data_IF_429769690855
#
_entry.id   IF_429769690855
#
_cell.length_a   1.000
_cell.length_b   1.000
_cell.length_c   1.000
_cell.angle_alpha   90.00
_cell.angle_beta   90.00
_cell.angle_gamma   90.00
#
_symmetry.space_group_name_H-M   'P 1'
#
loop_
_entity.id
_entity.type
_entity.pdbx_description
1 polymer ?
#
# COMPACT_ATOMS: atom_id res chain seq x y z
N UNK A 1 -7.43 -11.52 -5.61
CA UNK A 1 -6.27 -11.23 -6.38
C UNK A 1 -5.34 -10.74 -5.67
N UNK A 2 -4.28 -10.85 -6.14
CA UNK A 2 -2.96 -10.31 -5.72
C UNK A 2 -2.38 -9.69 -6.63
N UNK A 3 -1.61 -8.29 -6.04
CA UNK A 3 -0.88 -7.64 -6.83
C UNK A 3 0.56 -7.83 -6.52
N UNK A 4 1.31 -8.71 -5.92
CA UNK A 4 2.69 -8.80 -5.82
C UNK A 4 3.36 -7.71 -6.20
N UNK A 5 4.42 -6.97 -5.15
CA UNK A 5 5.88 -6.40 -5.72
C UNK A 5 7.12 -7.02 -5.26
N UNK A 6 7.91 -7.17 -6.57
CA UNK A 6 9.62 -7.10 -6.03
C UNK A 6 10.05 -6.35 -5.15
N UNK A 7 10.02 -6.98 -4.52
CA UNK A 7 10.64 -5.40 -3.51
C UNK A 7 12.32 -5.84 -3.00
N UNK A 8 13.44 -5.01 -3.26
CA UNK A 8 14.46 -4.31 -3.28
C UNK A 8 15.18 -3.83 -2.16
N UNK A 9 16.56 -4.17 -2.09
CA UNK A 9 17.27 -3.14 -1.14
C UNK A 9 18.34 -3.60 -1.89
N UNK A 10 19.76 -2.62 -2.72
CA UNK A 10 21.05 -2.91 -2.70
C UNK A 10 21.64 -1.94 -1.94
N UNK A 11 21.66 -0.93 -0.78
CA UNK A 11 22.33 -0.29 -0.47
C UNK A 11 22.33 -0.86 1.13
N UNK A 12 23.29 -1.52 1.93
CA UNK A 12 23.27 -1.65 2.76
C UNK A 12 24.45 -0.71 4.14
N UNK A 13 24.34 -0.81 4.84
CA UNK A 13 25.07 -0.42 6.37
C UNK A 13 26.31 0.22 5.80
N UNK A 14 27.52 -0.72 5.16
CA UNK A 14 28.91 -0.41 5.08
C UNK A 14 28.88 0.09 3.85
N UNK A 15 27.84 0.70 3.26
CA UNK A 15 27.66 1.53 2.09
C UNK A 15 26.86 2.59 2.03
N UNK A 16 26.63 3.51 3.49
CA UNK A 16 26.14 4.33 3.33
C UNK A 16 24.35 4.17 3.57
N UNK A 17 23.83 3.08 3.28
CA UNK A 17 22.21 2.83 3.62
C UNK A 17 21.88 2.46 4.81
N UNK A 18 20.81 2.54 5.18
CA UNK A 18 20.03 1.90 6.28
C UNK A 18 19.66 -0.07 6.81
N UNK A 19 19.64 -0.01 5.83
CA UNK A 19 19.54 -2.01 5.60
C UNK A 19 20.62 -2.40 6.45
N UNK A 20 20.34 -3.59 6.87
CA UNK A 20 21.95 -4.09 6.99
C UNK A 20 22.36 -5.05 6.06
N UNK A 21 23.25 -5.36 6.08
CA UNK A 21 24.49 -5.82 4.96
C UNK A 21 24.01 -7.38 4.23
N UNK A 22 23.49 -8.23 4.66
CA UNK A 22 22.83 -9.61 4.78
C UNK A 22 21.42 -9.62 4.38
N UNK A 23 20.62 -8.49 3.97
CA UNK A 23 19.51 -8.12 3.81
C UNK A 23 19.72 -7.62 1.88
N UNK A 24 20.88 -7.37 1.38
CA UNK A 24 20.82 -6.60 0.71
C UNK A 24 21.22 -7.35 -0.65
N UNK A 25 20.78 -6.89 -1.35
CA UNK A 25 21.29 -7.83 -3.17
C UNK A 25 21.93 -7.16 -4.06
N UNK A 26 23.14 -7.89 -4.87
CA UNK A 26 23.40 -6.70 -6.06
C UNK A 26 22.27 -6.56 -7.33
N UNK A 27 22.46 -5.34 -7.63
CA UNK A 27 21.55 -4.85 -8.76
C UNK A 27 21.50 -5.46 -9.93
N UNK A 28 22.37 -6.20 -10.70
CA UNK A 28 21.87 -7.30 -11.84
C UNK A 28 21.41 -8.51 -11.18
N UNK A 29 21.24 -8.90 -9.92
CA UNK A 29 20.69 -10.47 -9.04
C UNK A 29 18.86 -9.69 -9.40
N UNK A 30 18.90 -8.38 -8.20
CA UNK A 30 17.25 -7.76 -8.32
C UNK A 30 16.89 -7.80 -9.79
N UNK A 31 17.44 -6.88 -10.93
CA UNK A 31 16.56 -6.99 -12.00
C UNK A 31 16.61 -8.08 -12.89
N UNK A 32 17.40 -9.54 -13.06
CA UNK A 32 17.30 -10.20 -13.18
C UNK A 32 16.37 -11.35 -12.71
N UNK A 33 16.25 -11.30 -11.32
CA UNK A 33 14.86 -12.01 -10.70
C UNK A 33 13.22 -11.13 -10.60
N UNK A 34 13.47 -9.65 -11.23
CA UNK A 34 12.66 -9.14 -11.18
C UNK A 34 12.10 -9.08 -12.34
N UNK A 35 12.81 -9.59 -13.58
CA UNK A 35 12.39 -9.85 -15.12
C UNK A 35 11.86 -11.27 -14.59
N UNK A 36 12.75 -12.31 -14.35
CA UNK A 36 11.89 -13.76 -13.90
C UNK A 36 10.69 -13.77 -13.74
N UNK A 37 10.39 -13.04 -12.56
CA UNK A 37 9.08 -13.02 -11.67
C UNK A 37 7.93 -12.16 -12.54
N UNK A 38 8.30 -11.23 -13.52
CA UNK A 38 7.83 -10.50 -14.84
C UNK A 38 7.14 -11.84 -15.51
N UNK A 39 7.58 -12.09 -16.54
CA UNK A 39 8.12 -13.50 -17.03
C UNK A 39 6.96 -14.69 -16.68
N UNK A 40 6.96 -15.14 -15.30
CA UNK A 40 6.88 -15.96 -15.06
C UNK A 40 5.12 -15.77 -14.40
N UNK A 41 4.68 -14.21 -13.54
CA UNK A 41 3.59 -14.71 -13.15
C UNK A 41 2.81 -13.18 -13.20
N UNK A 42 3.09 -12.31 -14.28
CA UNK A 42 2.54 -10.65 -14.62
C UNK A 42 1.97 -11.26 -15.74
N UNK A 43 -0.25 -11.34 -15.28
CA UNK A 43 -0.92 -11.31 -16.42
C UNK A 43 -1.55 -9.80 -16.33
N UNK A 44 -1.18 -9.50 -17.56
CA UNK A 44 -1.78 -7.92 -18.22
C UNK A 44 -3.39 -8.18 -18.28
N UNK A 45 -3.83 -9.41 -18.49
CA UNK A 45 -4.93 -9.15 -19.51
C UNK A 45 -6.69 -8.87 -18.26
N UNK A 46 -7.48 -8.47 -19.00
CA UNK A 46 -8.08 -8.50 -18.25
C UNK A 46 -9.06 -9.22 -17.10
N UNK A 47 -9.41 -8.16 -16.18
CA UNK A 47 -9.82 -9.63 -15.21
C UNK A 47 -8.65 -10.91 -14.40
N UNK A 48 -7.36 -10.68 -14.95
CA UNK A 48 -6.13 -11.01 -14.17
C UNK A 48 -6.32 -11.16 -12.80
N UNK A 49 -5.85 -12.19 -12.16
CA UNK A 49 -5.91 -12.77 -10.64
C UNK A 49 -4.49 -11.91 -10.25
N UNK A 50 -3.46 -11.64 -10.93
CA UNK A 50 -2.07 -11.85 -10.56
C UNK A 50 -1.51 -10.71 -11.55
N UNK A 51 -0.95 -9.59 -10.83
CA UNK A 51 -0.46 -8.24 -11.60
C UNK A 51 0.84 -8.08 -10.70
N UNK A 52 2.00 -8.49 -11.49
CA UNK A 52 3.36 -7.70 -10.71
C UNK A 52 3.71 -6.34 -10.65
N UNK A 53 4.13 -5.92 -9.90
CA UNK A 53 5.07 -4.41 -9.99
C UNK A 53 6.53 -4.47 -9.43
N UNK A 54 7.46 -3.51 -9.63
CA UNK A 54 8.24 -3.78 -9.12
C UNK A 54 8.64 -2.81 -7.70
N UNK A 55 9.28 -3.37 -6.96
CA UNK A 55 9.37 -2.11 -5.93
C UNK A 55 10.24 -1.81 -4.82
N UNK A 56 11.58 -1.67 -5.23
CA UNK A 56 12.95 -0.72 -4.52
C UNK A 56 12.16 -0.21 -3.08
N UNK A 57 12.85 0.09 -2.19
CA UNK A 57 12.34 0.10 -0.72
C UNK A 57 12.42 1.50 -0.62
N UNK A 58 13.61 2.12 -0.71
CA UNK A 58 13.08 3.90 -0.07
C UNK A 58 14.40 4.01 -0.60
N UNK A 59 14.58 5.82 -0.75
CA UNK A 59 16.16 6.25 -1.35
C UNK A 59 17.02 5.76 -0.29
N UNK A 60 16.56 5.88 0.97
CA UNK A 60 18.06 5.13 1.92
C UNK A 60 18.22 4.08 1.78
N UNK A 61 17.70 3.06 1.11
CA UNK A 61 18.09 1.60 0.84
C UNK A 61 18.63 0.75 -0.96
N UNK A 62 18.41 2.01 -1.54
CA UNK A 62 18.56 2.05 -3.14
C UNK A 62 19.23 2.66 -3.87
N UNK A 63 20.58 2.31 -4.61
CA UNK A 63 20.76 3.28 -5.51
C UNK A 63 20.28 3.47 -6.14
N UNK A 64 20.66 5.19 -6.54
CA UNK A 64 19.99 5.65 -7.73
C UNK A 64 20.05 5.12 -9.16
N UNK A 65 21.17 4.24 -9.65
CA UNK A 65 21.18 3.24 -10.70
C UNK A 65 19.94 2.29 -10.50
N UNK A 66 20.09 1.60 -9.61
CA UNK A 66 18.92 0.68 -9.38
C UNK A 66 17.41 1.20 -9.42
N UNK A 67 17.86 2.22 -9.08
CA UNK A 67 16.52 2.91 -9.13
C UNK A 67 15.67 3.45 -10.63
N UNK A 68 16.44 4.01 -11.45
CA UNK A 68 16.70 4.16 -12.39
C UNK A 68 16.60 3.47 -13.69
N UNK A 69 17.01 2.27 -13.35
CA UNK A 69 17.13 0.64 -14.14
C UNK A 69 15.80 0.03 -13.90
N UNK A 70 15.40 0.14 -12.49
CA UNK A 70 14.31 -0.57 -11.92
C UNK A 70 12.53 0.40 -13.24
N UNK A 71 13.02 1.56 -12.80
CA UNK A 71 11.45 2.45 -13.90
C UNK A 71 11.65 2.11 -15.16
N UNK A 72 13.10 1.89 -15.80
CA UNK A 72 13.08 1.36 -16.99
C UNK A 72 12.79 0.11 -17.26
N UNK A 73 13.24 -1.00 -16.66
CA UNK A 73 12.80 -2.24 -16.88
C UNK A 73 11.45 -2.55 -16.74
N UNK A 74 10.80 -1.79 -15.54
CA UNK A 74 9.24 -1.75 -15.59
C UNK A 74 8.65 -1.57 -16.73
N UNK A 75 8.68 -0.26 -16.88
CA UNK A 75 8.31 0.30 -18.62
C UNK A 75 8.26 -0.43 -19.60
N UNK A 76 9.57 -1.47 -19.85
CA UNK A 76 10.26 -2.12 -21.04
C UNK A 76 9.02 -3.27 -20.70
N UNK A 77 8.35 -3.61 -19.46
CA UNK A 77 7.81 -5.03 -19.61
C UNK A 77 5.93 -4.80 -19.17
N UNK A 78 5.99 -3.58 -19.31
CA UNK A 78 4.13 -3.23 -18.92
C UNK A 78 4.41 -3.02 -17.44
N UNK A 79 5.35 -3.19 -16.60
CA UNK A 79 4.70 -2.90 -15.30
C UNK A 79 4.72 -1.55 -14.80
N UNK A 80 4.07 -1.44 -13.03
CA UNK A 80 3.76 -0.43 -12.72
C UNK A 80 5.43 -0.52 -11.71
N UNK A 81 5.28 0.51 -10.77
CA UNK A 81 6.40 0.79 -10.05
C UNK A 81 6.03 1.30 -8.88
N UNK A 82 6.37 1.15 -7.72
CA UNK A 82 6.27 1.59 -6.53
C UNK A 82 7.43 1.82 -5.25
N UNK A 83 7.55 2.52 -4.79
CA UNK A 83 8.65 2.65 -3.53
C UNK A 83 7.78 3.90 -2.37
N UNK A 84 8.49 3.53 -1.12
CA UNK A 84 8.07 4.61 0.16
C UNK A 84 9.08 5.90 -0.67
N UNK A 85 8.23 6.84 0.07
CA UNK A 85 8.72 8.36 -0.16
C UNK A 85 7.76 9.15 0.58
N UNK A 86 8.55 10.07 1.06
CA UNK A 86 8.68 11.40 1.82
C UNK A 86 7.51 10.50 3.10
N UNK A 87 8.50 9.32 3.36
CA UNK A 87 7.22 9.28 4.63
C UNK A 87 7.80 10.01 5.95
N UNK A 88 9.48 9.97 6.75
CA UNK A 88 9.66 10.63 7.32
C UNK A 88 10.54 11.93 7.51
N UNK A 89 10.70 12.89 8.19
CA UNK A 89 10.99 14.42 7.96
C UNK A 89 12.98 14.02 7.90
N UNK A 90 13.72 12.27 8.23
CA UNK A 90 14.83 12.31 8.31
C UNK A 90 15.16 11.78 6.83
N UNK A 91 14.55 11.14 5.95
CA UNK A 91 14.51 11.33 5.33
C UNK A 91 14.15 12.18 3.68
N UNK A 92 13.77 13.05 4.54
CA UNK A 92 14.08 14.90 3.88
C UNK A 92 15.53 15.42 3.95
N UNK A 93 15.68 14.92 4.84
CA UNK A 93 17.64 15.65 5.33
C UNK A 93 18.64 14.51 4.89
N UNK A 94 17.91 13.69 4.47
CA UNK A 94 19.13 12.68 3.86
C UNK A 94 19.03 12.22 2.47
N UNK A 95 17.92 13.25 1.74
CA UNK A 95 18.07 13.51 0.06
C UNK A 95 18.50 14.83 0.19
N UNK A 96 18.11 15.70 0.94
CA UNK A 96 18.99 17.56 1.01
C UNK A 96 20.33 17.47 1.03
N UNK A 97 20.97 15.91 1.95
CA UNK A 97 22.76 16.29 1.98
C UNK A 97 23.05 15.61 1.22
N UNK A 98 22.38 14.34 0.45
CA UNK A 98 23.11 13.12 -0.44
C UNK A 98 23.15 13.65 -1.96
N UNK A 99 21.87 14.15 -2.37
CA UNK A 99 21.43 14.45 -3.67
C UNK A 99 20.98 15.96 -4.08
N UNK A 100 21.22 17.04 -2.74
CA UNK A 100 20.98 17.90 -2.79
C UNK A 100 19.31 18.54 -3.31
N UNK A 101 18.13 17.89 -3.31
CA UNK A 101 16.92 17.87 -3.44
C UNK A 101 16.08 17.24 -2.46
N UNK A 102 14.88 17.63 -2.84
CA UNK A 102 13.93 16.81 -1.58
C UNK A 102 13.62 15.65 -2.18
N UNK A 103 12.92 14.51 -1.31
CA UNK A 103 12.29 13.36 -1.69
C UNK A 103 11.78 13.08 -3.50
N UNK A 104 10.76 13.97 -3.36
CA UNK A 104 10.09 13.82 -4.90
C UNK A 104 10.98 14.54 -5.78
N UNK A 105 11.64 15.59 -5.67
CA UNK A 105 12.63 16.12 -6.93
C UNK A 105 13.67 14.64 -7.20
N UNK A 106 14.16 13.78 -6.58
CA UNK A 106 15.28 12.93 -6.28
C UNK A 106 14.97 12.22 -7.71
N UNK A 107 13.27 11.53 -6.85
CA UNK A 107 12.63 10.86 -7.81
C UNK A 107 12.36 10.92 -9.17
N UNK A 108 11.77 12.43 -9.68
CA UNK A 108 11.53 12.67 -10.87
C UNK A 108 12.78 13.10 -11.80
N UNK A 109 13.93 13.42 -10.91
CA UNK A 109 15.39 12.94 -11.93
C UNK A 109 15.57 11.47 -12.35
N UNK A 110 15.05 10.63 -11.33
CA UNK A 110 15.44 9.22 -11.80
C UNK A 110 14.01 8.58 -12.61
N UNK A 111 12.99 9.62 -13.20
CA UNK A 111 12.32 9.20 -13.77
C UNK A 111 10.88 8.36 -12.92
N UNK A 112 11.00 8.65 -11.94
CA UNK A 112 9.76 8.38 -11.11
C UNK A 112 8.67 9.20 -10.93
N UNK A 113 8.01 9.43 -11.69
CA UNK A 113 6.74 10.36 -11.71
C UNK A 113 6.11 9.75 -13.04
N UNK A 114 4.71 9.60 -12.72
CA UNK A 114 3.70 9.35 -14.13
C UNK A 114 2.66 8.12 -13.28
N UNK A 115 1.09 8.22 -14.24
CA UNK A 115 0.36 7.09 -13.91
C UNK A 115 0.82 5.60 -13.52
N UNK A 116 2.03 5.24 -14.19
CA UNK A 116 2.99 3.70 -13.87
C UNK A 116 3.46 3.97 -12.40
N UNK A 117 3.60 4.94 -11.64
CA UNK A 117 4.41 5.31 -10.40
C UNK A 117 3.48 5.68 -9.35
N UNK A 118 3.88 4.85 -8.44
CA UNK A 118 2.65 5.13 -7.23
C UNK A 118 3.81 4.91 -5.65
N UNK A 119 3.46 5.89 -4.70
CA UNK A 119 4.51 5.94 -3.87
C UNK A 119 3.64 5.84 -2.56
N UNK A 120 4.29 5.27 -1.40
CA UNK A 120 3.67 4.67 0.03
C UNK A 120 3.77 5.67 0.88
N UNK A 121 2.87 6.61 1.59
CA UNK A 121 2.91 7.29 2.53
C UNK A 121 3.06 9.18 2.25
N UNK A 122 3.74 9.66 1.35
CA UNK A 122 3.36 10.75 0.66
C UNK A 122 3.47 11.68 1.60
N UNK A 123 3.73 11.89 2.98
CA UNK A 123 3.29 12.55 4.16
C UNK A 123 4.32 14.43 3.85
N UNK A 124 5.70 14.19 3.82
CA UNK A 124 6.25 15.36 3.91
C UNK A 124 6.00 15.93 2.83
N UNK A 125 5.12 16.50 1.94
CA UNK A 125 5.14 16.87 1.00
C UNK A 125 5.05 18.39 0.58
N UNK A 126 5.97 19.40 -0.10
CA UNK A 126 5.29 20.76 -0.16
C UNK A 126 3.99 20.95 -1.35
N UNK A 127 3.07 21.94 -0.88
CA UNK A 127 2.21 22.38 -2.02
C UNK A 127 2.32 22.24 -3.77
N UNK A 128 3.65 22.76 -3.93
CA UNK A 128 4.36 22.56 -5.03
C UNK A 128 4.15 20.43 -5.83
N UNK A 129 5.31 20.10 -4.23
CA UNK A 129 5.04 18.30 -4.32
C UNK A 129 3.94 17.88 -5.10
N UNK A 130 2.51 18.65 -4.99
CA UNK A 130 1.14 18.05 -4.19
C UNK A 130 0.69 18.39 -5.64
N UNK A 131 0.61 19.76 -5.91
CA UNK A 131 0.33 19.84 -7.62
C UNK A 131 1.05 19.30 -8.27
N UNK A 132 2.58 18.71 -8.27
CA UNK A 132 3.28 17.47 -9.34
C UNK A 132 2.77 16.33 -9.25
N UNK A 133 2.08 15.96 -8.43
CA UNK A 133 1.81 14.66 -8.33
C UNK A 133 0.18 14.58 -9.15
N UNK A 134 -0.34 15.77 -9.09
CA UNK A 134 -2.06 15.73 -9.54
C UNK A 134 -1.69 15.75 -10.72
N UNK A 135 -0.80 16.56 -11.63
CA UNK A 135 -0.66 17.03 -12.89
C UNK A 135 0.00 15.96 -13.85
N UNK A 136 0.57 14.78 -12.73
CA UNK A 136 1.02 13.45 -13.10
C UNK A 136 0.08 12.43 -13.28
N UNK A 137 -0.55 12.59 -12.75
CA UNK A 137 -1.46 11.47 -11.98
C UNK A 137 -0.86 10.10 -11.48
N UNK A 138 0.33 10.76 -10.93
CA UNK A 138 0.95 9.49 -9.92
C UNK A 138 0.20 9.22 -8.39
N UNK A 139 0.41 8.12 -8.17
CA UNK A 139 -0.16 7.20 -7.25
C UNK A 139 0.49 7.43 -5.83
N UNK A 140 -0.57 7.57 -5.08
CA UNK A 140 -0.63 7.22 -3.67
C UNK A 140 -0.93 6.47 -2.87
N UNK A 141 -0.34 5.73 -2.54
CA UNK A 141 -0.98 4.63 -1.16
C UNK A 141 -0.82 4.99 0.40
N UNK A 142 -2.17 5.89 1.14
CA UNK A 142 -2.23 6.52 1.98
C UNK A 142 -2.13 5.23 3.23
N UNK A 143 -1.40 5.19 4.50
CA UNK A 143 -1.40 4.05 5.28
C UNK A 143 -1.54 4.55 6.92
N UNK A 144 -2.98 5.65 7.02
CA UNK A 144 -3.10 5.94 8.09
C UNK A 144 -2.60 5.35 9.68
N UNK A 145 -2.75 4.00 9.57
CA UNK A 145 -2.02 3.43 11.38
C UNK A 145 -0.83 3.06 11.12
N UNK A 146 0.09 2.71 10.03
CA UNK A 146 1.43 3.24 10.25
C UNK A 146 1.60 4.74 10.19
N UNK A 147 1.12 5.25 9.57
CA UNK A 147 1.74 6.90 9.63
C UNK A 147 1.93 7.01 11.11
N UNK A 148 0.97 6.67 11.92
CA UNK A 148 0.17 6.95 13.70
C UNK A 148 1.41 6.11 14.28
N UNK A 149 1.71 5.14 13.76
CA UNK A 149 2.04 3.59 15.05
C UNK A 149 3.58 4.17 14.79
N UNK A 150 4.41 5.26 13.57
CA UNK A 150 5.50 4.95 13.34
C UNK A 150 5.74 6.90 13.79
N UNK A 151 4.89 7.23 13.57
CA UNK A 151 5.04 8.82 14.30
C UNK A 151 5.74 9.46 13.08
N UNK A 152 4.95 9.00 11.94
CA UNK A 152 6.08 9.60 10.66
C UNK A 152 4.80 10.75 10.17
N UNK A 153 3.71 11.07 10.47
CA UNK A 153 2.96 12.54 9.78
C UNK A 153 1.64 12.08 9.92
N UNK A 154 0.81 12.92 9.15
CA UNK A 154 -0.53 13.14 8.54
C UNK A 154 -0.29 13.41 7.08
N UNK A 155 -0.44 11.84 6.19
CA UNK A 155 -0.95 12.47 4.76
C UNK A 155 -1.94 13.27 4.40
N UNK A 156 -1.62 14.26 3.26
CA UNK A 156 -1.94 15.71 2.65
C UNK A 156 -3.26 15.20 1.93
N UNK A 157 -4.03 14.02 2.04
CA UNK A 157 -5.08 13.34 1.53
C UNK A 157 -6.12 14.22 0.70
N UNK A 158 -6.84 15.16 1.85
CA UNK A 158 -7.46 16.37 0.86
C UNK A 158 -7.10 17.19 -0.24
N UNK A 159 -5.95 17.18 0.50
CA UNK A 159 -5.19 18.30 -0.91
C UNK A 159 -4.79 17.71 -2.71
N UNK A 160 -4.24 16.27 -1.94
CA UNK A 160 -3.94 15.28 -3.31
C UNK A 160 -4.80 14.71 -4.06
N UNK A 161 -6.03 14.38 -3.62
CA UNK A 161 -7.33 14.55 -4.24
C UNK A 161 -7.61 16.32 -5.31
N UNK A 162 -7.78 16.33 -4.20
CA UNK A 162 -7.71 18.10 -5.23
C UNK A 162 -6.96 18.95 -6.09
N UNK A 163 -5.74 18.25 -5.82
CA UNK A 163 -5.20 18.23 -7.25
C UNK A 163 -5.26 17.20 -8.13
N UNK A 164 -6.20 16.23 -8.12
CA UNK A 164 -6.14 15.29 -9.11
C UNK A 164 -5.10 14.26 -8.91
N UNK A 165 -4.34 13.79 -7.99
CA UNK A 165 -3.56 12.21 -7.40
C UNK A 165 -4.72 11.49 -7.61
N UNK A 166 -4.07 10.13 -7.85
CA UNK A 166 -4.44 9.01 -7.17
C UNK A 166 -4.03 9.01 -5.92
N UNK A 167 -5.21 8.33 -5.24
CA UNK A 167 -4.90 8.07 -3.76
C UNK A 167 -5.74 6.68 -3.30
N UNK A 168 -5.75 6.22 -2.90
CA UNK A 168 -5.76 4.91 -2.67
C UNK A 168 -5.11 4.35 -1.06
N UNK A 169 -6.22 3.66 -0.05
CA UNK A 169 -5.66 2.88 1.28
C UNK A 169 -4.60 1.92 1.01
N UNK A 170 -3.78 1.89 2.28
CA UNK A 170 -3.16 0.86 1.96
C UNK A 170 -2.58 0.48 3.84
N UNK A 171 -1.83 -0.80 3.91
CA UNK A 171 -2.00 -1.38 5.71
C UNK A 171 -0.83 -1.56 6.05
N UNK A 172 0.33 -1.46 4.70
CA UNK A 172 1.59 -1.38 5.30
C UNK A 172 1.73 -2.77 6.05
N UNK A 173 3.19 -2.80 6.18
CA UNK A 173 3.63 -4.22 6.84
C UNK A 173 3.47 -4.31 8.56
N UNK A 174 3.27 -5.87 8.68
CA UNK A 174 2.38 -6.26 10.09
C UNK A 174 3.47 -5.79 11.12
N UNK A 175 4.86 -4.98 11.27
CA UNK A 175 5.27 -4.30 12.03
C UNK A 175 5.04 -3.22 12.22
N UNK A 176 4.23 -2.25 11.49
CA UNK A 176 3.86 -1.02 11.37
C UNK A 176 2.01 -0.93 11.08
N UNK A 177 1.80 -2.04 11.01
CA UNK A 177 -0.22 -2.29 11.48
C UNK A 177 -0.17 -3.86 11.61
N UNK A 178 -0.72 -4.15 13.20
CA UNK A 178 -0.42 -5.52 13.23
C UNK A 178 -1.64 -6.20 13.13
N UNK A 179 -2.78 -5.24 12.73
CA UNK A 179 -4.23 -6.28 12.26
C UNK A 179 -4.49 -6.26 10.52
N UNK A 180 -3.37 -5.86 9.80
CA UNK A 180 -3.65 -5.75 8.68
C UNK A 180 -5.44 -5.73 7.79
N UNK A 181 -6.27 -4.62 8.66
CA UNK A 181 -7.31 -4.58 8.89
C UNK A 181 -8.07 -3.40 7.81
N UNK A 182 -8.26 -3.55 6.61
CA UNK A 182 -8.60 -2.84 5.33
C UNK A 182 -9.83 -1.93 5.77
N UNK A 183 -10.94 -2.63 6.83
CA UNK A 183 -12.14 -1.20 7.96
C UNK A 183 -11.49 -0.57 8.53
N UNK A 184 -10.04 -1.20 9.40
CA UNK A 184 -9.62 -0.12 10.36
C UNK A 184 -9.15 0.62 9.65
N UNK A 185 -8.18 0.79 8.47
CA UNK A 185 -7.45 1.66 7.61
C UNK A 185 -8.59 2.94 7.35
N UNK A 186 -9.85 2.59 6.86
CA UNK A 186 -10.53 3.47 6.62
C UNK A 186 -11.28 4.23 7.60
N UNK A 187 -11.31 3.66 8.73
CA UNK A 187 -11.91 4.26 9.88
C UNK A 187 -10.51 5.27 10.59
N UNK A 188 -9.69 4.56 10.38
CA UNK A 188 -8.53 5.66 10.99
C UNK A 188 -8.15 7.03 10.02
N UNK A 189 -8.25 6.54 8.50
CA UNK A 189 -8.34 7.89 7.32
C UNK A 189 -9.11 9.00 7.56
N UNK A 190 -10.31 8.27 8.03
CA UNK A 190 -11.49 9.02 8.58
C UNK A 190 -11.27 10.11 9.48
N UNK A 191 -11.08 9.51 10.86
CA UNK A 191 -10.56 10.43 12.15
C UNK A 191 -9.55 10.87 11.87
N UNK A 192 -8.14 10.47 11.39
CA UNK A 192 -6.95 11.23 11.60
C UNK A 192 -7.37 12.30 10.60
N UNK A 193 -7.97 12.10 9.24
CA UNK A 193 -8.36 13.42 8.45
C UNK A 193 -9.11 14.61 8.82
N UNK A 194 -10.29 14.04 9.92
CA UNK A 194 -10.99 15.25 10.37
C UNK A 194 -9.96 15.98 11.43
N UNK A 195 -9.54 15.22 12.20
CA UNK A 195 -8.69 16.20 13.49
C UNK A 195 -7.33 16.99 12.71
N UNK A 196 -7.38 16.20 11.61
CA UNK A 196 -5.75 17.22 10.63
C UNK A 196 -6.57 18.34 10.08
N UNK A 197 -7.79 18.82 9.52
CA UNK A 197 -8.08 19.06 8.52
C UNK A 197 -9.33 19.49 8.58
N UNK A 198 -10.08 19.80 9.83
CA UNK A 198 -11.35 19.90 10.41
C UNK A 198 -12.33 19.46 9.29
N UNK A 199 -13.31 20.68 8.62
CA UNK A 199 -14.38 20.40 7.71
C UNK A 199 -13.47 19.98 7.04
N UNK A 200 -12.72 20.12 6.05
CA UNK A 200 -12.06 20.04 4.97
C UNK A 200 -11.27 18.52 5.01
N UNK A 201 -11.56 17.83 6.37
CA UNK A 201 -11.38 16.34 6.26
C UNK A 201 -12.03 15.53 5.65
N UNK A 202 -11.51 14.41 5.11
CA UNK A 202 -12.62 13.24 4.63
C UNK A 202 -13.97 12.61 4.87
N UNK A 203 -14.68 12.49 4.24
CA UNK A 203 -16.03 12.09 4.47
C UNK A 203 -15.90 10.54 4.39
N UNK A 204 -16.97 10.13 5.16
CA UNK A 204 -17.44 8.20 5.14
C UNK A 204 -17.01 7.88 3.73
N UNK A 205 -17.61 8.12 2.78
CA UNK A 205 -17.94 8.21 1.42
C UNK A 205 -16.44 8.50 0.88
N UNK A 206 -15.63 9.21 0.32
CA UNK A 206 -14.62 9.55 0.38
C UNK A 206 -13.16 8.33 0.86
N UNK A 207 -13.54 7.99 2.05
CA UNK A 207 -12.35 7.10 2.46
C UNK A 207 -13.29 5.88 2.08
N UNK A 208 -14.29 5.64 1.47
CA UNK A 208 -14.71 3.98 0.95
C UNK A 208 -13.98 3.99 -0.23
N UNK A 209 -14.20 5.29 -1.06
CA UNK A 209 -13.73 5.34 -2.64
C UNK A 209 -11.82 5.07 -2.54
N UNK A 210 -11.42 5.55 -1.52
CA UNK A 210 -10.26 5.34 -1.38
C UNK A 210 -9.80 3.84 -1.21
N UNK A 211 -10.65 3.25 -0.31
CA UNK A 211 -10.45 1.49 -0.47
C UNK A 211 -11.19 0.56 -1.18
N UNK A 212 -11.64 1.45 -2.30
CA UNK A 212 -12.25 0.80 -3.75
C UNK A 212 -11.73 1.41 -5.30
N UNK A 213 -12.55 2.40 -5.82
CA UNK A 213 -11.90 3.21 -6.87
C UNK A 213 -10.85 3.42 -6.94
N UNK A 214 -10.03 4.31 -5.36
CA UNK A 214 -8.94 4.90 -5.33
C UNK A 214 -7.38 3.77 -5.46
N UNK A 215 -8.01 3.09 -4.45
CA UNK A 215 -7.00 1.86 -4.92
C UNK A 215 -6.57 1.05 -6.07
N UNK A 216 -8.07 0.81 -6.99
CA UNK A 216 -7.93 0.24 -8.30
C UNK A 216 -7.03 1.15 -9.16
N UNK A 217 -7.41 2.66 -8.77
CA UNK A 217 -6.56 3.59 -9.77
C UNK A 217 -5.11 3.75 -9.73
N UNK A 218 -4.64 3.37 -8.04
CA UNK A 218 -3.40 3.44 -7.53
C UNK A 218 -2.58 2.29 -8.32
N UNK A 219 -3.33 0.95 -8.27
CA UNK A 219 -2.98 -0.06 -9.05
C UNK A 219 -2.93 -0.24 -10.62
N UNK A 220 -3.52 0.70 -11.14
CA UNK A 220 -3.62 1.15 -12.65
C UNK A 220 -5.12 0.00 -13.22
N UNK A 221 -5.96 -0.44 -12.29
CA UNK A 221 -7.06 -1.07 -12.70
C UNK A 221 -8.04 -0.89 -13.42
N UNK A 222 -9.00 -0.75 -14.19
CA UNK A 222 -9.88 -0.08 -14.99
C UNK A 222 -11.45 -1.37 -15.21
N UNK A 223 -10.98 -2.71 -14.31
CA UNK A 223 -12.00 -3.81 -14.25
C UNK A 223 -12.18 -4.00 -13.15
N UNK A 224 -11.94 -3.41 -12.29
CA UNK A 224 -12.19 -3.53 -10.63
C UNK A 224 -12.68 -2.54 -9.71
N UNK A 225 -13.06 -2.17 -8.54
CA UNK A 225 -12.95 -1.00 -7.53
C UNK A 225 -14.35 -0.57 -7.32
N UNK A 226 -15.72 -0.88 -8.21
CA UNK A 226 -16.87 -0.56 -8.37
C UNK A 226 -17.51 -1.47 -8.64
N UNK A 227 -18.84 -1.41 -8.81
CA UNK A 227 -20.07 -2.28 -9.12
C UNK A 227 -20.42 -1.76 -10.85
N UNK A 228 -20.25 -2.69 -11.23
CA UNK A 228 -21.15 -1.98 -13.15
C UNK A 228 -21.34 -3.52 -13.68
N UNK A 229 -21.84 -3.24 -14.50
CA UNK A 229 -22.40 -4.41 -15.71
C UNK A 229 -20.26 -4.29 -16.48
N UNK A 230 -20.08 -5.59 -16.73
CA UNK A 230 -18.67 -5.54 -17.65
C UNK A 230 -17.45 -4.93 -16.48
N UNK A 231 -17.70 -5.23 -15.31
CA UNK A 231 -16.56 -5.48 -15.07
C UNK A 231 -16.33 -6.68 -13.72
N UNK A 232 -15.27 -7.02 -12.96
CA UNK A 232 -15.41 -8.63 -12.27
C UNK A 232 -16.05 -8.50 -11.14
N UNK A 233 -16.62 -9.58 -10.97
CA UNK A 233 -17.33 -9.25 -9.66
C UNK A 233 -16.59 -9.48 -8.71
N UNK A 234 -16.27 -8.66 -8.34
CA UNK A 234 -15.05 -8.37 -6.68
C UNK A 234 -15.93 -7.99 -5.65
N UNK A 235 -16.70 -8.13 -4.98
CA UNK A 235 -17.40 -8.20 -3.97
C UNK A 235 -17.34 -8.16 -2.53
N UNK A 236 -17.66 -7.58 -1.64
CA UNK A 236 -17.98 -8.05 -0.25
C UNK A 236 -19.98 -7.94 0.07
N UNK A 237 -20.27 -8.10 0.79
CA UNK A 237 -21.42 -8.43 1.26
C UNK A 237 -21.66 -7.83 2.51
N UNK A 238 -22.55 -7.34 3.16
CA UNK A 238 -22.33 -7.10 4.80
C UNK A 238 -23.46 -7.35 5.13
N UNK A 239 -23.68 -7.63 6.45
CA UNK A 239 -25.23 -8.00 6.97
C UNK A 239 -25.59 -6.87 8.08
N UNK A 240 -26.23 -5.74 8.06
CA UNK A 240 -26.12 -4.60 8.70
C UNK A 240 -27.26 -4.91 9.74
N UNK A 241 -28.17 -6.01 9.91
CA UNK A 241 -28.48 -6.45 10.58
C UNK A 241 -27.79 -6.56 12.43
N UNK A 242 -26.74 -6.39 12.57
CA UNK A 242 -25.97 -6.64 13.49
C UNK A 242 -26.10 -5.48 14.42
N UNK A 243 -25.95 -5.55 16.15
CA UNK A 243 -26.10 -4.77 16.89
C UNK A 243 -24.88 -3.88 16.31
N UNK A 244 -24.08 -3.58 16.26
CA UNK A 244 -22.88 -2.77 16.07
C UNK A 244 -23.19 -1.45 15.22
N UNK A 245 -24.30 -1.75 14.44
CA UNK A 245 -24.62 -0.99 13.09
C UNK A 245 -26.60 -0.76 13.46
N UNK A 246 -26.89 -1.09 15.08
CA UNK A 246 -28.18 -0.99 14.98
C UNK A 246 -28.28 0.56 15.47
N UNK A 247 -29.00 1.41 14.60
CA UNK A 247 -29.71 2.55 14.38
C UNK A 247 -28.63 3.51 13.15
N UNK A 248 -27.90 2.96 12.82
CA UNK A 248 -27.31 3.20 11.63
C UNK A 248 -27.31 3.26 10.01
N UNK A 249 -28.86 2.49 9.73
CA UNK A 249 -29.14 2.08 8.66
C UNK A 249 -29.59 3.26 7.67
N UNK A 250 -30.23 4.04 8.18
CA UNK A 250 -30.29 5.66 7.83
C UNK A 250 -28.76 6.65 6.78
N UNK A 251 -28.00 5.82 7.20
CA UNK A 251 -26.26 6.11 6.63
C UNK A 251 -25.55 4.81 6.49
N UNK A 252 -25.98 4.14 5.79
CA UNK A 252 -25.14 2.66 5.73
C UNK A 252 -23.39 2.50 5.75
N UNK A 253 -22.90 3.89 4.79
CA UNK A 253 -21.74 4.08 4.88
C UNK A 253 -21.38 4.58 5.71
N UNK A 254 -21.41 5.75 6.28
CA UNK A 254 -20.78 6.45 7.75
C UNK A 254 -20.88 5.19 8.93
N UNK A 255 -22.02 4.36 8.39
CA UNK A 255 -21.95 3.22 9.72
C UNK A 255 -21.42 2.08 9.33
N UNK A 256 -20.61 1.51 8.16
CA UNK A 256 -19.82 0.46 7.96
C UNK A 256 -18.42 1.22 8.50
N UNK A 257 -18.34 2.60 8.08
CA UNK A 257 -17.02 3.09 8.17
C UNK A 257 -16.44 3.07 10.07
N UNK A 258 -17.44 3.93 10.51
CA UNK A 258 -17.34 4.32 11.70
C UNK A 258 -17.39 2.86 12.94
N UNK A 259 -17.95 2.21 12.62
CA UNK A 259 -18.59 0.87 13.51
C UNK A 259 -17.94 -0.15 12.65
N UNK A 260 -17.61 -0.75 11.28
CA UNK A 260 -17.47 -1.65 10.97
C UNK A 260 -15.94 -2.10 11.30
N UNK A 261 -15.34 -3.52 11.46
CA UNK A 261 -14.28 -4.33 11.40
C UNK A 261 -14.32 -5.48 10.68
N UNK A 262 -12.81 -5.60 10.15
CA UNK A 262 -13.30 -6.89 9.32
C UNK A 262 -14.09 -8.49 9.48
N UNK A 263 -14.69 -8.57 10.58
CA UNK A 263 -15.64 -9.53 11.35
C UNK A 263 -16.81 -8.84 11.07
N UNK A 264 -17.43 -8.10 10.22
CA UNK A 264 -18.82 -7.70 9.59
C UNK A 264 -18.74 -8.52 8.52
N UNK A 265 -18.21 -8.84 7.69
CA UNK A 265 -18.15 -9.48 6.26
C UNK A 265 -18.89 -11.03 6.29
N UNK A 266 -19.98 -10.62 6.06
CA UNK A 266 -20.64 -11.94 5.67
C UNK A 266 -20.03 -13.05 4.55
N UNK A 267 -19.97 -12.49 3.37
CA UNK A 267 -19.66 -12.96 2.02
C UNK A 267 -18.52 -12.57 1.35
N UNK A 268 -17.41 -12.82 0.71
CA UNK A 268 -16.47 -11.79 -0.17
C UNK A 268 -16.47 -12.85 -1.15
N UNK A 269 -16.39 -12.42 -2.50
CA UNK A 269 -16.44 -12.92 -3.54
C UNK A 269 -15.17 -12.03 -4.25
N UNK A 270 -14.45 -12.92 -5.55
CA UNK A 270 -13.98 -12.76 -5.97
C UNK A 270 -13.95 -13.43 -7.38
N UNK A 271 -13.36 -12.82 -8.34
CA UNK A 271 -13.98 -12.84 -9.74
C UNK A 271 -14.86 -13.91 -9.40
N UNK A 272 -16.07 -13.42 -9.53
CA UNK A 272 -17.33 -14.34 -9.15
C UNK A 272 -17.20 -15.57 -8.00
N UNK A 273 -15.91 -15.81 -7.88
CA UNK A 273 -16.32 -17.08 -6.69
C UNK A 273 -15.87 -16.58 -5.58
N UNK A 274 -17.06 -17.26 -4.91
CA UNK A 274 -17.10 -16.96 -3.19
C UNK A 274 -16.04 -17.84 -2.63
N UNK A 275 -15.26 -16.17 -1.66
CA UNK A 275 -14.10 -17.42 -0.61
C UNK A 275 -14.20 -16.80 0.26
N UNK A 276 -15.16 -16.18 0.99
CA UNK A 276 -15.35 -15.90 2.30
C UNK A 276 -17.16 -16.05 2.03
N UNK A 277 -17.90 -17.07 3.49
CA UNK A 277 -19.00 -17.19 3.44
C UNK A 277 -19.30 -17.78 5.16
N UNK A 278 -20.21 -16.39 5.72
CA UNK A 278 -20.45 -16.41 7.29
C UNK A 278 -19.32 -16.46 8.02
N UNK A 279 -18.40 -15.20 7.59
CA UNK A 279 -17.42 -15.17 8.14
C UNK A 279 -16.09 -15.52 8.33
N UNK A 280 -16.36 -16.58 6.88
CA UNK A 280 -15.43 -18.21 7.01
C UNK A 280 -14.86 -17.97 6.17
N UNK A 281 -13.73 -18.43 5.73
CA UNK A 281 -12.65 -18.80 4.43
C UNK A 281 -13.65 -20.09 3.98
N UNK A 282 -13.60 -19.84 2.32
CA UNK A 282 -13.99 -21.03 1.77
C UNK A 282 -12.69 -22.12 1.74
N UNK A 283 -12.88 -23.24 1.90
CA UNK A 283 -11.78 -24.15 1.43
C UNK A 283 -10.04 -23.88 2.30
N UNK A 284 -10.20 -23.30 3.42
CA UNK A 284 -9.37 -23.11 4.29
C UNK A 284 -9.50 -23.94 5.55
N UNK A 285 -8.90 -24.29 6.61
CA UNK A 285 -8.93 -24.75 7.75
C UNK A 285 -7.86 -22.90 9.00
N UNK A 286 -9.22 -21.95 9.69
CA UNK A 286 -8.07 -21.02 9.64
C UNK A 286 -7.84 -21.63 11.07
N UNK A 287 -8.33 -22.58 11.73
CA UNK A 287 -8.02 -23.25 13.14
C UNK A 287 -6.68 -23.45 13.13
N UNK A 288 -6.14 -24.46 11.49
CA UNK A 288 -4.83 -24.73 11.31
C UNK A 288 -3.86 -23.40 11.04
N UNK A 289 -4.21 -22.51 10.19
CA UNK A 289 -3.80 -21.52 9.76
C UNK A 289 -3.10 -20.64 11.27
N UNK A 290 -4.08 -20.38 12.04
CA UNK A 290 -3.71 -20.06 13.63
C UNK A 290 -2.57 -20.48 14.34
N UNK A 291 -3.01 -21.88 14.38
CA UNK A 291 -1.69 -22.99 15.25
C UNK A 291 -0.67 -22.80 14.53
N UNK A 292 -0.40 -23.22 12.94
CA UNK A 292 0.76 -22.61 12.21
C UNK A 292 1.56 -21.77 12.54
N UNK A 293 0.62 -19.93 12.57
CA UNK A 293 1.08 -18.86 12.75
C UNK A 293 1.86 -18.84 13.72
N UNK A 294 0.95 -19.51 15.24
CA UNK A 294 1.62 -18.85 15.94
C UNK A 294 2.91 -19.96 16.47
N UNK A 295 3.02 -21.45 16.40
CA UNK A 295 4.11 -22.19 15.90
C UNK A 295 5.36 -21.03 15.37
N UNK A 296 4.97 -20.68 14.48
CA UNK A 296 6.42 -20.14 13.73
C UNK A 296 6.99 -18.43 14.61
N UNK A 297 5.69 -17.93 14.97
CA UNK A 297 6.17 -17.10 15.69
C UNK A 297 7.29 -17.25 16.88
N UNK A 298 6.37 -18.24 17.55
CA UNK A 298 6.77 -18.41 18.64
C UNK A 298 8.80 -19.17 18.72
N UNK A 299 8.38 -20.00 17.55
CA UNK A 299 10.20 -20.39 17.12
C UNK A 299 11.34 -18.95 16.54
N UNK A 300 10.28 -18.22 15.74
CA UNK A 300 11.09 -17.13 15.13
C UNK A 300 11.47 -16.06 17.13
N UNK A 301 11.11 -16.18 17.56
CA UNK A 301 11.09 -14.91 19.02
C UNK A 301 12.35 -15.95 19.99
N UNK A 302 11.99 -17.39 19.82
CA UNK A 302 13.29 -18.32 20.54
C UNK A 302 15.03 -18.22 19.50
N UNK A 303 14.79 -17.90 18.07
CA UNK A 303 16.19 -17.95 17.68
C UNK A 303 16.72 -16.43 17.76
N UNK A 304 15.42 -14.82 17.82
CA UNK A 304 15.99 -13.88 18.25
C UNK A 304 16.66 -13.90 19.56
N UNK A 305 16.30 -14.33 20.46
CA UNK A 305 16.29 -14.83 21.86
C UNK A 305 17.95 -15.18 22.22
N UNK A 306 17.86 -16.38 21.46
CA UNK A 306 19.66 -16.82 21.43
C UNK A 306 20.71 -15.84 20.73
N UNK A 307 20.93 -15.14 19.46
CA UNK A 307 21.19 -13.96 19.14
C UNK A 307 21.61 -13.00 19.49
N UNK A 308 20.85 -12.79 20.82
CA UNK A 308 20.84 -11.49 22.22
C UNK A 308 21.70 -11.76 23.00
N UNK A 309 22.16 -13.20 23.07
CA UNK A 309 22.96 -14.03 23.68
C UNK A 309 24.58 -14.03 23.42
N UNK A 310 24.55 -14.43 22.19
CA UNK A 310 26.04 -14.30 21.54
C UNK A 310 26.15 -13.47 21.33
#
# INVERSE_FOLDING_TARGET
>A
RFHPTRGSMSLGRSQGGLPPDDVVQTEDEILADSRRLAEAFHDPSRFSMCRLALAPCSPFSVTPELMRRTVELARALGLRVHTHLAETADEERFCLEKFGCRPLDYMERLGWIGEDVWFAHAIHLSDDEVGRLGRTRTGVAHCPTSNMKLSSGVCRVPDLLAAGARVGLGVDGSASNDSSDMWGEMRQAYLLSRLAHGDRGLGAEDVLRLATVGGAQVLGRDDIGHLAPGLAADLVLIDLEQLGFAGGRHDPVTAIVGSGDSHIVDTTIVNGRVVVRGGRLVGADESEIVRRANRVSAGLLEQAERRTHE
#
